data_IF_770205903343
#
_entry.id   IF_770205903343
#
_cell.length_a   1.000
_cell.length_b   1.000
_cell.length_c   1.000
_cell.angle_alpha   90.00
_cell.angle_beta   90.00
_cell.angle_gamma   90.00
#
_symmetry.space_group_name_H-M   'P 1'
#
loop_
_entity.id
_entity.type
_entity.pdbx_description
1 polymer ?
#
# COMPACT_ATOMS: atom_id res chain seq x y z
N UNK A 1 -5.00 -93.64 -38.67
CA UNK A 1 -4.13 -93.01 -38.08
C UNK A 1 -4.47 -91.82 -37.37
N UNK A 2 -4.70 -91.70 -35.73
CA UNK A 2 -5.40 -90.06 -35.62
C UNK A 2 -4.01 -89.27 -35.34
N UNK A 3 -4.20 -88.26 -35.09
CA UNK A 3 -3.89 -86.89 -34.64
C UNK A 3 -4.06 -86.62 -33.49
N UNK A 4 -3.47 -86.15 -32.65
CA UNK A 4 -3.66 -85.53 -31.27
C UNK A 4 -3.71 -83.87 -31.38
N UNK A 5 -4.75 -83.54 -30.42
CA UNK A 5 -4.61 -82.27 -30.66
C UNK A 5 -4.05 -81.30 -29.66
N UNK A 6 -3.71 -80.49 -30.11
CA UNK A 6 -2.76 -79.38 -29.41
C UNK A 6 -3.89 -78.53 -28.26
N UNK A 7 -3.90 -78.79 -26.91
CA UNK A 7 -4.09 -77.53 -26.15
C UNK A 7 -4.28 -76.71 -26.07
N UNK A 8 -4.91 -75.21 -26.26
CA UNK A 8 -4.66 -73.79 -26.11
C UNK A 8 -4.54 -73.54 -24.61
N UNK A 9 -3.57 -73.13 -24.15
CA UNK A 9 -3.73 -72.36 -22.65
C UNK A 9 -4.50 -71.18 -22.67
N UNK A 10 -4.46 -70.90 -21.57
CA UNK A 10 -5.41 -69.58 -21.71
C UNK A 10 -4.07 -68.27 -21.79
N UNK A 11 -4.23 -66.96 -22.48
CA UNK A 11 -3.75 -66.01 -22.83
C UNK A 11 -4.08 -65.14 -21.72
N UNK A 12 -2.88 -64.85 -20.86
CA UNK A 12 -3.92 -63.69 -19.55
C UNK A 12 -3.07 -62.21 -19.91
N UNK A 13 -4.10 -61.22 -20.42
CA UNK A 13 -4.05 -60.26 -20.95
C UNK A 13 -3.10 -59.41 -19.62
N UNK A 14 -2.33 -58.43 -19.85
CA UNK A 14 -1.73 -57.45 -18.94
C UNK A 14 -2.66 -56.71 -18.40
N UNK A 15 -3.07 -56.49 -16.87
CA UNK A 15 -3.62 -55.37 -16.54
C UNK A 15 -2.52 -54.04 -16.22
N UNK A 16 -2.80 -53.63 -17.16
CA UNK A 16 -1.94 -52.06 -16.43
C UNK A 16 -2.77 -51.02 -16.87
N UNK A 17 -3.38 -51.22 -15.72
CA UNK A 17 -4.07 -49.57 -15.65
C UNK A 17 -3.96 -48.86 -14.31
N UNK A 18 -2.42 -48.15 -14.31
CA UNK A 18 -1.92 -47.50 -13.16
C UNK A 18 -2.54 -46.07 -14.10
N UNK A 19 -3.90 -45.65 -13.68
CA UNK A 19 -4.03 -44.34 -13.56
C UNK A 19 -2.92 -43.57 -12.94
N UNK A 20 -2.40 -42.19 -13.37
CA UNK A 20 -1.89 -41.93 -12.27
C UNK A 20 -2.62 -40.97 -11.71
N UNK A 21 -2.51 -40.39 -10.57
CA UNK A 21 -3.52 -39.40 -10.20
C UNK A 21 -3.68 -38.55 -10.60
N UNK A 22 -4.70 -37.45 -10.97
CA UNK A 22 -5.07 -36.45 -11.13
C UNK A 22 -3.86 -35.25 -10.90
N UNK A 23 -3.51 -34.50 -11.58
CA UNK A 23 -1.85 -33.25 -11.48
C UNK A 23 -3.09 -32.71 -10.32
N UNK A 24 -3.01 -32.36 -9.12
CA UNK A 24 -3.19 -31.70 -8.54
C UNK A 24 -3.27 -30.03 -9.40
N UNK A 25 -4.58 -29.32 -9.37
CA UNK A 25 -4.25 -28.27 -10.18
C UNK A 25 -3.50 -27.64 -9.26
N UNK A 26 -2.17 -27.40 -9.89
CA UNK A 26 -1.58 -26.09 -9.13
C UNK A 26 -2.13 -25.00 -9.07
N UNK A 27 -2.50 -24.18 -7.98
CA UNK A 27 -3.39 -23.17 -7.80
C UNK A 27 -2.27 -22.39 -8.42
N UNK A 28 -2.88 -21.88 -10.03
CA UNK A 28 -1.83 -20.88 -10.42
C UNK A 28 -1.71 -19.84 -9.69
N UNK A 29 -0.47 -19.57 -9.60
CA UNK A 29 -0.89 -18.01 -8.55
C UNK A 29 -1.21 -16.94 -9.89
N UNK A 30 -2.47 -16.43 -9.67
CA UNK A 30 -2.73 -15.09 -10.28
C UNK A 30 -2.10 -13.70 -9.62
N UNK A 31 -1.78 -12.89 -10.77
CA UNK A 31 -1.27 -11.47 -9.92
C UNK A 31 -2.72 -11.15 -9.27
N UNK A 32 -2.15 -10.70 -8.49
CA UNK A 32 -2.96 -9.25 -8.05
C UNK A 32 -2.31 -7.99 -8.03
N UNK A 33 -3.33 -6.87 -7.53
CA UNK A 33 -2.86 -5.31 -7.85
C UNK A 33 -3.02 -4.47 -6.74
N UNK A 34 -2.24 -3.92 -6.15
CA UNK A 34 -2.73 -3.05 -5.57
C UNK A 34 -2.11 -1.35 -6.24
N UNK A 35 -3.35 -0.52 -6.36
CA UNK A 35 -3.20 1.08 -6.22
C UNK A 35 -3.02 1.88 -5.08
N UNK A 36 -2.40 2.34 -4.93
CA UNK A 36 -2.06 3.59 -3.61
C UNK A 36 -2.15 5.03 -4.43
N UNK A 37 -3.34 5.52 -4.15
CA UNK A 37 -3.51 7.13 -4.73
C UNK A 37 -2.99 8.04 -3.60
N UNK A 38 -1.96 8.12 -3.36
CA UNK A 38 -0.98 9.21 -2.36
C UNK A 38 -1.32 10.87 -2.72
N UNK A 39 -0.52 12.07 -1.66
CA UNK A 39 -0.64 13.19 -2.35
C UNK A 39 0.12 13.13 -3.07
N UNK A 40 1.41 13.06 -3.72
CA UNK A 40 2.24 13.56 -4.74
C UNK A 40 2.19 12.32 -6.05
N UNK A 41 1.63 11.12 -5.67
CA UNK A 41 1.61 10.11 -6.34
C UNK A 41 0.63 9.05 -6.38
N UNK A 42 0.41 8.47 -7.57
CA UNK A 42 -0.39 7.44 -7.73
C UNK A 42 0.72 6.26 -8.11
N UNK A 43 0.67 5.13 -7.40
CA UNK A 43 1.72 3.81 -7.48
C UNK A 43 0.76 2.71 -7.86
N UNK A 44 1.17 1.89 -8.63
CA UNK A 44 0.76 0.36 -8.83
C UNK A 44 1.95 -0.76 -8.47
N UNK A 45 1.40 -1.45 -8.02
CA UNK A 45 1.73 -2.63 -7.84
C UNK A 45 1.69 -4.00 -8.14
N UNK A 46 1.92 -5.15 -8.66
CA UNK A 46 1.62 -6.22 -9.50
C UNK A 46 2.31 -7.37 -8.33
N UNK A 47 2.04 -8.43 -8.04
CA UNK A 47 2.33 -9.34 -7.77
C UNK A 47 1.81 -10.69 -7.52
N UNK A 48 2.73 -11.64 -7.91
CA UNK A 48 1.94 -13.05 -6.98
C UNK A 48 2.20 -13.38 -5.89
N UNK A 49 1.30 -13.83 -5.57
CA UNK A 49 1.00 -14.53 -3.80
C UNK A 49 1.11 -16.13 -3.72
N UNK A 50 1.81 -16.64 -2.94
CA UNK A 50 2.19 -18.01 -2.75
C UNK A 50 1.92 -18.06 -1.34
N UNK A 51 1.11 -19.38 -0.74
CA UNK A 51 0.96 -19.03 0.48
C UNK A 51 2.14 -19.69 0.90
N UNK A 52 2.57 -19.06 2.49
CA UNK A 52 3.69 -18.84 3.06
C UNK A 52 4.69 -18.62 2.16
N UNK A 53 5.04 -17.71 1.35
CA UNK A 53 6.27 -17.05 0.53
C UNK A 53 6.06 -15.66 0.45
N UNK A 54 7.12 -14.74 0.87
CA UNK A 54 7.01 -13.31 0.58
C UNK A 54 6.03 -13.19 -0.95
N UNK A 55 5.79 -12.17 -1.49
CA UNK A 55 5.12 -11.42 -3.05
C UNK A 55 6.05 -11.30 -3.57
N UNK A 56 5.98 -12.32 -4.97
CA UNK A 56 7.00 -12.27 -5.88
C UNK A 56 6.32 -10.85 -6.40
N UNK A 57 7.01 -10.53 -6.87
CA UNK A 57 6.69 -8.90 -7.46
C UNK A 57 7.13 -8.97 -8.98
N UNK A 58 6.13 -8.65 -9.57
CA UNK A 58 6.14 -8.58 -11.06
C UNK A 58 6.55 -7.38 -12.00
N UNK A 59 6.01 -6.10 -11.41
CA UNK A 59 5.52 -5.13 -11.72
C UNK A 59 5.40 -3.83 -10.66
N UNK A 60 5.89 -2.78 -10.57
CA UNK A 60 6.16 -1.54 -10.04
C UNK A 60 5.58 -0.19 -10.93
N UNK A 61 4.70 0.59 -10.97
CA UNK A 61 4.68 1.99 -11.70
C UNK A 61 4.46 3.16 -10.79
N UNK A 62 4.87 4.10 -10.75
CA UNK A 62 4.43 5.16 -10.33
C UNK A 62 4.53 6.35 -11.15
N UNK A 63 3.43 7.08 -10.89
CA UNK A 63 3.09 8.75 -11.82
C UNK A 63 3.18 9.82 -10.45
N UNK A 64 3.96 10.76 -11.03
CA UNK A 64 3.62 11.81 -10.38
C UNK A 64 2.33 12.45 -10.51
N UNK A 65 1.61 13.05 -9.12
CA UNK A 65 0.54 13.66 -9.38
C UNK A 65 0.33 14.85 -8.58
N UNK A 66 -0.43 15.84 -8.85
CA UNK A 66 -0.57 17.03 -7.74
C UNK A 66 -1.47 16.95 -6.65
N UNK A 67 -2.42 15.80 -6.42
CA UNK A 67 -4.03 15.72 -5.57
C UNK A 67 -3.34 16.30 -4.11
N UNK A 68 -1.96 16.40 -3.57
CA UNK A 68 -2.39 17.10 -2.38
C UNK A 68 -1.48 18.30 -2.74
N UNK A 69 -1.19 18.89 -3.41
CA UNK A 69 -1.42 20.14 -3.65
C UNK A 69 -2.31 21.26 -3.79
N UNK A 70 -3.43 20.63 -4.66
CA UNK A 70 -4.97 20.65 -4.74
C UNK A 70 -5.35 20.96 -3.23
N UNK A 71 -5.39 19.36 -2.50
CA UNK A 71 -6.29 19.56 -1.42
C UNK A 71 -6.00 20.31 -0.55
N UNK A 72 -4.56 20.38 -0.24
CA UNK A 72 -4.19 20.94 1.20
C UNK A 72 -3.75 22.40 0.64
N UNK A 73 -4.28 23.22 -0.30
CA UNK A 73 -4.14 24.03 -0.56
C UNK A 73 -5.72 25.02 -0.40
N UNK A 74 -6.32 24.14 -1.33
CA UNK A 74 -7.71 24.93 -1.82
C UNK A 74 -9.02 23.94 -1.16
N UNK A 75 -8.52 22.97 -0.42
CA UNK A 75 -9.50 21.92 -0.02
C UNK A 75 -10.34 21.39 -1.47
N UNK A 76 -9.62 21.30 -2.70
CA UNK A 76 -10.63 20.53 -3.68
C UNK A 76 -9.66 20.05 -4.94
N UNK A 77 -9.91 19.21 -5.21
CA UNK A 77 -9.01 18.91 -6.40
C UNK A 77 -9.53 19.80 -7.07
N UNK A 78 -8.18 20.19 -8.49
CA UNK A 78 -8.31 20.81 -9.69
C UNK A 78 -8.78 20.05 -10.88
N UNK A 79 -9.38 21.33 -11.70
CA UNK A 79 -9.74 20.12 -12.96
C UNK A 79 -8.70 19.50 -13.56
N UNK A 80 -7.64 20.19 -13.86
CA UNK A 80 -6.13 19.45 -14.24
C UNK A 80 -5.69 18.53 -13.97
N UNK A 81 -5.37 18.60 -12.42
CA UNK A 81 -4.82 17.46 -11.53
C UNK A 81 -5.72 16.29 -11.32
N UNK A 82 -7.14 16.11 -11.14
CA UNK A 82 -8.31 15.44 -12.12
C UNK A 82 -7.87 14.68 -13.17
N UNK A 83 -7.40 15.44 -14.02
CA UNK A 83 -7.51 14.79 -15.34
C UNK A 83 -6.12 13.91 -15.87
N UNK A 84 -4.92 14.58 -14.65
CA UNK A 84 -3.62 14.02 -15.04
C UNK A 84 -3.83 12.38 -14.44
N UNK A 85 -4.43 12.34 -13.16
CA UNK A 85 -4.96 11.42 -12.41
C UNK A 85 -5.39 10.53 -12.98
N UNK A 86 -6.07 10.68 -13.48
CA UNK A 86 -7.16 10.10 -15.01
C UNK A 86 -6.58 9.34 -15.80
N UNK A 87 -5.74 9.74 -16.61
CA UNK A 87 -4.69 9.35 -17.32
C UNK A 87 -3.82 8.61 -16.69
N UNK A 88 -3.15 8.88 -15.80
CA UNK A 88 -2.38 7.56 -14.99
C UNK A 88 -3.27 6.51 -14.72
N UNK A 89 -4.07 7.00 -14.34
CA UNK A 89 -5.30 5.59 -13.68
C UNK A 89 -5.18 4.72 -15.04
N UNK A 90 -5.88 5.10 -16.25
CA UNK A 90 -5.91 4.79 -17.56
C UNK A 90 -4.94 3.67 -17.77
N UNK A 91 -3.73 4.01 -17.52
CA UNK A 91 -2.38 3.51 -17.91
C UNK A 91 -2.13 2.35 -17.23
N UNK A 92 -2.55 2.35 -16.05
CA UNK A 92 -2.13 1.40 -14.77
C UNK A 92 -3.24 0.60 -14.92
N UNK A 93 -4.72 1.02 -15.30
CA UNK A 93 -5.43 0.14 -15.93
C UNK A 93 -5.18 -0.92 -16.89
N UNK A 94 -4.26 -0.58 -17.92
CA UNK A 94 -3.83 -1.31 -19.28
C UNK A 94 -2.48 -2.41 -18.84
N UNK A 95 -1.83 -1.87 -18.39
CA UNK A 95 -0.67 -2.44 -17.34
C UNK A 95 -1.70 -3.43 -16.37
N UNK A 96 -2.54 -3.50 -15.78
CA UNK A 96 -3.22 -4.61 -14.98
C UNK A 96 -3.83 -5.74 -15.95
N UNK A 97 -4.26 -5.20 -17.08
CA UNK A 97 -4.96 -5.88 -18.03
C UNK A 97 -4.16 -6.89 -18.78
N UNK A 98 -2.45 -6.35 -19.34
CA UNK A 98 -1.78 -6.81 -20.07
C UNK A 98 -0.98 -8.10 -18.99
N UNK A 99 -1.28 -8.35 -17.44
CA UNK A 99 -0.61 -9.11 -16.84
C UNK A 99 -1.85 -10.00 -16.52
N UNK A 100 -3.39 -9.95 -17.04
CA UNK A 100 -4.30 -10.45 -16.62
C UNK A 100 -5.00 -10.62 -14.97
N UNK A 101 -4.70 -9.47 -14.33
CA UNK A 101 -5.27 -8.60 -12.95
C UNK A 101 -6.78 -8.83 -13.14
N UNK A 102 -7.35 -9.95 -12.68
CA UNK A 102 -8.77 -9.86 -11.74
C UNK A 102 -8.87 -9.03 -10.48
N UNK A 103 -8.09 -9.42 -9.33
CA UNK A 103 -7.78 -9.28 -8.23
C UNK A 103 -7.28 -7.87 -8.19
N UNK A 104 -7.75 -7.02 -7.24
CA UNK A 104 -6.77 -5.53 -6.59
C UNK A 104 -7.79 -5.22 -5.83
N UNK A 105 -6.70 -4.27 -5.29
CA UNK A 105 -7.39 -3.35 -4.24
C UNK A 105 -6.63 -1.85 -4.46
N UNK A 106 -7.75 -0.89 -4.38
CA UNK A 106 -7.47 0.66 -4.78
C UNK A 106 -7.63 1.08 -3.70
N UNK A 107 -7.02 2.50 -3.00
CA UNK A 107 -7.36 2.89 -1.80
C UNK A 107 -6.81 4.52 -2.26
N UNK A 108 -7.29 5.41 -1.65
CA UNK A 108 -6.95 7.04 -1.89
C UNK A 108 -6.87 7.20 -0.14
N UNK A 109 -5.62 8.21 0.08
CA UNK A 109 -5.77 8.62 1.67
C UNK A 109 -5.78 10.38 1.36
N UNK A 110 -4.79 10.69 2.54
CA UNK A 110 -5.45 11.94 2.77
C UNK A 110 -5.39 13.12 2.12
N UNK A 111 -5.53 13.14 0.76
CA UNK A 111 -5.25 14.46 -0.30
C UNK A 111 -6.67 14.01 -0.77
N UNK A 112 -7.25 12.71 -1.29
CA UNK A 112 -8.55 12.49 -1.72
C UNK A 112 -9.56 12.80 -0.36
N UNK A 113 -9.18 12.07 0.71
CA UNK A 113 -10.21 11.95 2.04
C UNK A 113 -10.67 13.55 2.33
N UNK A 114 -9.70 14.48 2.40
CA UNK A 114 -9.90 15.71 2.72
C UNK A 114 -10.56 16.63 1.68
N UNK A 115 -10.58 16.03 0.47
CA UNK A 115 -11.18 17.11 -0.59
C UNK A 115 -12.51 16.88 -0.87
N UNK A 116 -13.05 18.38 -0.87
CA UNK A 116 -14.62 18.29 -0.68
C UNK A 116 -14.80 17.97 -1.85
N UNK A 117 -14.42 17.96 -3.05
CA UNK A 117 -15.26 17.28 -3.91
C UNK A 117 -14.39 16.09 -4.58
N UNK A 118 -14.09 14.82 -3.59
CA UNK A 118 -13.56 13.52 -3.56
C UNK A 118 -14.60 12.82 -4.40
N UNK A 119 -16.05 12.53 -3.56
CA UNK A 119 -17.24 11.86 -4.51
C UNK A 119 -17.38 11.78 -6.18
N UNK A 120 -17.32 13.27 -6.48
CA UNK A 120 -16.90 13.42 -7.98
C UNK A 120 -15.90 13.20 -8.28
N UNK A 121 -14.85 12.49 -7.81
CA UNK A 121 -13.48 12.40 -8.26
C UNK A 121 -13.71 11.24 -8.54
N UNK A 122 -13.97 10.35 -7.30
CA UNK A 122 -14.27 9.10 -7.41
C UNK A 122 -15.08 8.18 -8.49
N UNK A 123 -16.16 9.27 -8.28
CA UNK A 123 -17.52 9.02 -9.81
C UNK A 123 -16.30 8.93 -11.16
N UNK A 124 -15.59 10.11 -11.17
CA UNK A 124 -14.85 10.60 -12.65
C UNK A 124 -14.08 8.78 -12.54
N UNK A 125 -13.38 8.50 -11.63
CA UNK A 125 -12.49 7.17 -11.67
C UNK A 125 -13.13 6.33 -12.03
N UNK A 126 -14.09 5.85 -11.75
CA UNK A 126 -15.02 4.80 -11.96
C UNK A 126 -15.30 4.94 -13.39
N UNK A 127 -16.28 5.65 -13.58
CA UNK A 127 -16.48 5.70 -15.13
C UNK A 127 -15.64 5.41 -16.19
N UNK A 128 -14.07 6.42 -15.82
CA UNK A 128 -13.75 6.23 -17.00
C UNK A 128 -12.48 4.97 -17.07
N UNK A 129 -12.05 4.22 -15.76
CA UNK A 129 -11.14 3.64 -15.67
C UNK A 129 -11.42 1.77 -15.32
N UNK A 130 -13.12 1.91 -14.81
CA UNK A 130 -13.58 1.14 -13.94
C UNK A 130 -13.42 0.67 -13.01
N UNK A 131 -12.44 1.69 -12.40
CA UNK A 131 -11.46 0.79 -10.93
C UNK A 131 -12.63 1.39 -10.00
N UNK A 132 -12.61 0.72 -9.20
CA UNK A 132 -13.17 0.78 -7.66
C UNK A 132 -12.58 1.59 -6.70
N UNK A 133 -12.07 2.61 -6.07
CA UNK A 133 -11.07 3.17 -5.67
C UNK A 133 -11.84 3.43 -3.56
N UNK A 134 -11.45 3.06 -2.87
CA UNK A 134 -11.50 3.16 -1.46
C UNK A 134 -11.13 4.04 -0.97
N UNK A 135 -11.52 4.83 -0.08
CA UNK A 135 -11.24 6.22 0.70
C UNK A 135 -10.47 5.52 2.37
N UNK A 136 -9.31 4.98 2.31
CA UNK A 136 -9.05 4.61 3.86
C UNK A 136 -8.84 5.94 4.92
N UNK A 137 -8.97 5.93 5.89
CA UNK A 137 -8.72 6.60 7.26
C UNK A 137 -7.27 6.29 7.96
N UNK A 138 -7.32 7.37 8.62
CA UNK A 138 -5.90 7.29 9.11
C UNK A 138 -5.59 5.78 10.06
N UNK A 139 -6.38 5.48 10.78
CA UNK A 139 -6.58 4.16 11.30
C UNK A 139 -6.28 2.66 10.49
N UNK A 140 -7.03 3.10 9.13
CA UNK A 140 -6.65 2.07 8.27
C UNK A 140 -5.14 1.82 7.85
N UNK A 141 -4.85 3.58 7.48
CA UNK A 141 -3.17 3.62 7.15
C UNK A 141 -2.23 3.15 8.04
N UNK A 142 -2.69 3.51 9.32
CA UNK A 142 -1.65 2.66 10.52
C UNK A 142 -1.73 1.44 10.52
N UNK A 143 -3.31 0.80 10.28
CA UNK A 143 -3.16 -0.98 10.48
C UNK A 143 -2.45 -1.71 9.73
N UNK A 144 -2.47 -1.19 8.39
CA UNK A 144 -1.58 -1.72 6.79
C UNK A 144 -0.34 -1.56 7.27
N UNK A 145 0.29 -0.40 7.66
CA UNK A 145 1.79 -0.35 8.35
C UNK A 145 2.22 -1.21 8.93
N UNK A 146 1.05 -1.23 10.05
CA UNK A 146 1.74 -2.27 11.14
C UNK A 146 2.02 -3.53 10.34
N UNK A 147 1.01 -3.81 9.80
CA UNK A 147 0.86 -5.16 9.16
C UNK A 147 1.84 -5.49 8.53
N UNK A 148 2.39 -4.38 7.54
CA UNK A 148 3.75 -4.68 6.73
C UNK A 148 4.77 -4.45 7.35
N UNK A 149 5.20 -3.98 8.05
CA UNK A 149 6.16 -3.63 9.38
C UNK A 149 6.31 -5.30 9.72
N UNK A 150 5.28 -5.86 10.72
CA UNK A 150 5.68 -6.87 11.51
C UNK A 150 5.61 -7.74 10.61
N UNK A 151 5.70 -7.94 9.70
CA UNK A 151 6.16 -9.21 8.47
C UNK A 151 7.20 -9.28 8.20
N UNK A 152 7.56 -7.86 7.61
CA UNK A 152 9.24 -7.22 7.46
C UNK A 152 10.21 -7.88 8.58
N UNK A 153 9.75 -7.50 9.37
CA UNK A 153 10.33 -7.50 10.93
C UNK A 153 10.39 -9.11 12.01
N UNK A 154 9.87 -9.79 10.83
CA UNK A 154 9.79 -11.18 11.52
C UNK A 154 10.73 -11.78 12.52
N UNK A 155 11.71 -11.70 11.47
CA UNK A 155 13.76 -12.20 11.83
C UNK A 155 14.23 -11.16 12.20
N UNK A 156 13.59 -9.92 13.05
CA UNK A 156 14.22 -8.95 13.80
C UNK A 156 13.32 -8.77 15.42
N UNK A 157 13.69 -10.09 16.26
CA UNK A 157 13.34 -10.19 17.28
C UNK A 157 13.83 -9.25 18.09
N UNK A 158 14.60 -8.32 18.12
CA UNK A 158 14.98 -7.53 19.06
C UNK A 158 14.09 -5.82 19.27
N UNK A 159 13.92 -5.48 17.34
CA UNK A 159 12.64 -4.55 17.33
C UNK A 159 11.35 -4.90 17.67
N UNK A 160 11.37 -6.22 17.45
CA UNK A 160 9.63 -6.99 18.15
C UNK A 160 9.30 -7.04 19.25
N UNK A 161 10.59 -7.34 20.33
CA UNK A 161 10.57 -7.47 21.94
C UNK A 161 10.63 -6.50 22.69
N UNK A 162 11.04 -5.18 21.81
CA UNK A 162 11.09 -4.13 23.03
C UNK A 162 9.76 -2.92 22.62
N UNK A 163 9.85 -2.03 23.56
CA UNK A 163 8.93 -0.86 23.16
C UNK A 163 9.76 0.26 21.61
N UNK A 164 8.85 0.06 20.68
CA UNK A 164 9.49 0.69 19.64
C UNK A 164 8.10 1.85 19.06
N UNK A 165 9.02 2.80 18.95
CA UNK A 165 7.96 3.88 18.04
C UNK A 165 8.03 3.75 16.19
N UNK A 166 7.32 3.37 15.66
CA UNK A 166 7.51 3.04 14.08
C UNK A 166 6.53 4.47 13.61
N UNK A 167 7.20 4.93 12.85
CA UNK A 167 6.81 6.38 11.96
C UNK A 167 6.91 6.48 10.64
N UNK A 168 6.04 6.90 10.01
CA UNK A 168 6.22 7.10 8.36
C UNK A 168 5.69 8.55 8.31
N UNK A 169 6.11 8.98 7.26
CA UNK A 169 5.77 10.34 7.04
C UNK A 169 5.99 10.15 5.28
N UNK A 170 4.90 10.12 5.02
CA UNK A 170 4.21 10.58 4.02
C UNK A 170 3.75 11.76 3.28
N UNK A 171 3.61 12.34 1.76
CA UNK A 171 2.95 13.29 1.93
C UNK A 171 2.12 14.55 2.37
N UNK A 172 0.81 13.59 2.66
CA UNK A 172 0.03 14.43 3.51
C UNK A 172 -0.35 14.29 5.19
N UNK A 173 0.37 13.28 5.62
CA UNK A 173 0.08 12.76 7.03
C UNK A 173 1.72 12.74 7.30
N UNK A 174 1.89 12.41 8.79
CA UNK A 174 2.98 11.37 9.42
C UNK A 174 1.91 10.39 10.62
N UNK A 175 2.44 9.35 10.19
CA UNK A 175 1.55 7.80 11.20
C UNK A 175 2.53 7.40 12.21
N UNK A 176 1.96 7.52 12.99
CA UNK A 176 2.80 7.29 14.30
C UNK A 176 2.17 5.80 14.83
N UNK A 177 3.01 4.79 15.20
CA UNK A 177 2.28 3.60 15.85
C UNK A 177 3.50 3.68 17.25
N UNK A 178 3.24 3.18 18.54
CA UNK A 178 3.70 3.12 19.91
C UNK A 178 3.84 1.33 19.89
N UNK A 179 4.84 0.85 19.28
CA UNK A 179 4.55 -1.03 19.67
C UNK A 179 5.43 -1.25 21.02
N UNK A 180 4.32 -1.87 21.68
CA UNK A 180 5.20 -2.82 23.06
C UNK A 180 5.39 -3.70 22.80
N UNK A 181 5.99 -5.20 22.83
CA UNK A 181 6.50 -5.92 22.33
C UNK A 181 5.93 -6.69 21.05
N UNK A 182 6.28 -6.20 19.97
CA UNK A 182 5.42 -6.06 18.87
C UNK A 182 4.36 -5.81 18.94
N UNK A 183 3.02 -5.20 19.82
CA UNK A 183 1.51 -5.03 19.42
C UNK A 183 2.02 -3.67 19.45
N UNK A 184 0.73 -2.85 18.82
CA UNK A 184 0.43 -1.39 18.81
C UNK A 184 -0.39 -1.44 19.87
N UNK A 185 0.21 -0.13 20.90
CA UNK A 185 -0.81 0.05 21.62
C UNK A 185 -1.09 1.49 22.01
N UNK A 186 -0.89 1.92 20.92
CA UNK A 186 -0.73 3.71 20.23
C UNK A 186 -0.65 4.04 19.39
N UNK A 187 -1.60 4.15 18.55
CA UNK A 187 -1.22 5.14 17.17
C UNK A 187 -2.16 6.03 16.28
N UNK A 188 -1.32 7.48 16.16
CA UNK A 188 -1.99 7.96 15.47
C UNK A 188 -1.69 8.72 14.10
N UNK A 189 -2.49 9.59 13.38
CA UNK A 189 -2.38 9.73 11.98
C UNK A 189 -2.33 11.43 12.06
N UNK A 190 -1.16 12.62 12.08
CA UNK A 190 -0.64 13.91 12.31
C UNK A 190 -0.89 14.35 10.72
N UNK A 191 -1.35 15.57 10.94
CA UNK A 191 -1.05 16.54 9.86
C UNK A 191 -0.04 17.30 9.40
N UNK A 192 1.58 16.28 10.12
CA UNK A 192 2.21 16.83 9.43
C UNK A 192 3.23 15.61 7.98
N UNK A 193 2.53 15.68 6.81
CA UNK A 193 3.14 15.42 5.53
C UNK A 193 4.01 16.29 4.97
N UNK A 194 4.74 15.77 4.17
CA UNK A 194 5.75 16.89 3.61
C UNK A 194 5.19 17.51 2.34
N UNK A 195 4.33 17.00 1.27
CA UNK A 195 3.40 18.02 0.32
C UNK A 195 2.64 19.30 1.95
N UNK A 196 1.91 18.56 2.56
CA UNK A 196 0.77 19.68 3.12
C UNK A 196 2.07 20.40 3.81
N UNK A 197 3.36 20.43 4.38
CA UNK A 197 4.32 21.01 5.27
C UNK A 197 4.74 22.25 4.27
N UNK A 198 4.66 21.71 2.91
CA UNK A 198 5.18 22.41 1.71
C UNK A 198 3.84 23.76 1.47
N UNK A 199 3.00 23.41 0.97
CA UNK A 199 1.73 23.76 1.15
C UNK A 199 1.76 24.77 1.82
N UNK A 200 1.49 24.68 2.97
CA UNK A 200 1.24 25.50 4.56
C UNK A 200 2.26 26.44 4.30
N UNK A 201 3.54 26.50 4.15
CA UNK A 201 5.01 26.85 4.03
C UNK A 201 4.53 28.40 3.11
N UNK A 202 4.29 27.39 1.66
CA UNK A 202 4.06 28.83 0.59
C UNK A 202 2.41 29.20 0.58
N UNK A 203 1.49 28.70 1.20
CA UNK A 203 0.48 29.89 1.51
C UNK A 203 0.62 30.85 2.45
N UNK A 204 1.83 30.84 3.27
CA UNK A 204 1.72 31.92 4.51
C UNK A 204 2.58 33.26 4.43
N UNK A 205 1.77 34.60 4.67
CA UNK A 205 2.83 35.69 3.62
C UNK A 205 3.80 36.33 4.96
N UNK A 206 4.44 36.97 4.38
CA UNK A 206 5.51 37.54 4.94
C UNK A 206 6.90 37.41 4.45
N UNK A 207 8.02 38.10 5.32
CA UNK A 207 9.17 37.80 5.22
C UNK A 207 9.70 35.94 5.21
N UNK A 208 10.92 35.96 4.40
CA UNK A 208 11.47 34.23 4.85
C UNK A 208 11.12 34.24 6.14
N UNK A 209 11.70 34.53 7.24
CA UNK A 209 11.98 34.03 8.45
C UNK A 209 10.51 34.12 8.71
N UNK A 210 9.77 35.25 9.29
CA UNK A 210 8.36 35.10 9.51
C UNK A 210 7.90 33.61 9.07
N UNK A 211 7.82 33.38 7.57
CA UNK A 211 6.85 32.08 7.46
C UNK A 211 8.14 30.81 7.79
N UNK A 212 9.04 31.21 8.22
CA UNK A 212 10.01 29.82 9.10
C UNK A 212 9.84 29.75 10.52
N UNK A 213 9.46 30.79 11.21
CA UNK A 213 9.08 31.00 12.66
C UNK A 213 7.62 30.57 12.72
N UNK A 214 6.38 30.83 11.84
CA UNK A 214 5.15 30.15 11.70
C UNK A 214 5.67 28.39 11.46
N UNK A 215 6.34 28.27 10.83
CA UNK A 215 6.18 26.81 10.19
C UNK A 215 6.65 26.05 11.58
N UNK A 216 7.82 26.15 12.20
CA UNK A 216 8.70 25.97 13.43
C UNK A 216 7.41 25.81 14.64
N UNK A 217 7.14 26.90 14.52
CA UNK A 217 5.61 26.84 15.83
C UNK A 217 4.91 25.76 15.48
N UNK A 218 3.91 25.74 14.19
CA UNK A 218 2.88 25.21 13.31
C UNK A 218 3.61 23.12 13.62
N UNK A 219 4.38 23.22 13.48
CA UNK A 219 5.44 21.88 14.01
C UNK A 219 5.81 21.28 15.14
N UNK A 220 5.48 22.40 16.19
CA UNK A 220 6.48 22.36 17.51
C UNK A 220 4.99 21.95 18.09
N UNK A 221 3.71 22.49 17.43
CA UNK A 221 2.21 22.31 18.26
C UNK A 221 1.68 20.90 18.07
N UNK A 222 1.94 20.26 16.97
CA UNK A 222 1.25 18.93 16.26
C UNK A 222 2.64 17.91 17.22
N UNK A 223 4.00 18.15 17.22
CA UNK A 223 4.47 17.83 17.97
C UNK A 223 4.28 17.40 19.63
N UNK A 224 3.87 18.45 19.88
CA UNK A 224 3.22 18.29 21.48
C UNK A 224 2.02 17.60 21.70
N UNK A 225 1.03 17.28 20.61
CA UNK A 225 0.02 17.22 20.38
C UNK A 225 0.16 15.66 20.36
N UNK A 226 1.29 15.02 19.53
CA UNK A 226 1.97 13.82 19.77
C UNK A 226 2.34 13.10 20.98
N UNK A 227 3.14 14.05 21.95
CA UNK A 227 3.56 13.99 22.97
C UNK A 227 2.88 13.78 24.12
N UNK A 228 1.52 13.96 23.84
CA UNK A 228 0.80 13.98 24.94
C UNK A 228 -0.51 12.25 24.32
N UNK A 229 -0.35 11.98 23.37
CA UNK A 229 -1.32 11.01 22.80
C UNK A 229 -0.63 9.39 23.03
N UNK A 230 1.17 9.41 22.51
CA UNK A 230 1.95 8.57 22.61
C UNK A 230 3.41 8.95 23.23
N UNK A 231 3.57 7.82 24.04
CA UNK A 231 4.52 8.00 25.15
C UNK A 231 6.22 7.45 24.41
N UNK A 232 6.09 8.90 23.96
CA UNK A 232 7.86 9.28 23.14
C UNK A 232 8.69 8.40 23.85
N UNK A 233 8.75 8.77 24.93
CA UNK A 233 10.13 8.86 26.06
C UNK A 233 10.28 7.40 26.66
N UNK A 234 9.32 6.26 26.66
CA UNK A 234 9.54 4.65 26.55
C UNK A 234 9.86 4.15 25.44
N UNK A 235 9.94 5.00 24.32
CA UNK A 235 10.20 4.18 23.04
C UNK A 235 12.26 3.91 23.35
N UNK A 236 12.69 2.96 23.07
CA UNK A 236 13.99 2.50 23.29
C UNK A 236 14.19 2.28 21.70
N UNK A 237 13.87 2.13 20.71
CA UNK A 237 14.30 1.46 19.48
C UNK A 237 12.88 2.79 18.36
N UNK A 238 13.36 3.26 17.34
CA UNK A 238 12.75 3.80 16.38
C UNK A 238 12.90 3.44 14.99
N UNK A 239 11.58 3.24 14.27
CA UNK A 239 11.47 2.51 12.88
C UNK A 239 10.97 3.93 12.12
N UNK A 240 11.65 4.29 10.85
CA UNK A 240 10.98 5.10 10.27
C UNK A 240 11.05 4.54 8.93
N UNK A 241 10.20 5.21 8.08
CA UNK A 241 9.36 4.57 7.26
C UNK A 241 9.09 5.45 6.18
N UNK A 242 9.34 5.13 4.90
CA UNK A 242 8.73 6.41 3.69
C UNK A 242 9.78 6.76 2.87
N UNK A 243 9.38 7.13 1.97
CA UNK A 243 10.84 8.34 0.85
C UNK A 243 11.93 9.48 1.74
N UNK A 244 10.82 10.08 2.55
CA UNK A 244 11.48 11.30 3.49
C UNK A 244 12.47 10.48 4.64
N UNK A 245 12.04 9.32 5.14
CA UNK A 245 13.17 8.93 6.24
C UNK A 245 14.56 8.37 5.58
N UNK A 246 14.56 7.72 4.11
CA UNK A 246 15.49 7.52 3.05
C UNK A 246 16.66 8.46 3.44
N UNK A 247 16.10 9.88 2.90
CA UNK A 247 16.87 11.00 2.96
C UNK A 247 17.33 11.22 4.14
N UNK A 248 16.55 10.72 5.06
CA UNK A 248 17.53 11.57 6.40
C UNK A 248 18.38 10.44 6.95
N UNK A 249 18.51 9.42 6.87
CA UNK A 249 19.29 8.28 6.98
C UNK A 249 20.52 8.20 6.17
#
# INVERSE_FOLDING_TARGET
>A
MRHPARKNGPLTQPTANTSAPPAAERDSARPVAVLDLGASAVRLLIAELTTGQPPAILEEASRAVALGRDAFTGGRLGADTIEATLRALDGFRRIMDSYGVVRYRAVATSAVREAINRDTFLDRVRLRTGLNVEVIDGSEENRLTYTAVREALREHEALVAGDTLLVEVGGGSADLSFLRRGEPIHSGTYALGAVRMRQSLAAWHGSHEQRVRLFRRNVQNIVLDIRREIPLREARDGLALGGDARFVA
#
